data_IF_092240626998
#
_entry.id   IF_092240626998
#
_cell.length_a   1.000
_cell.length_b   1.000
_cell.length_c   1.000
_cell.angle_alpha   90.00
_cell.angle_beta   90.00
_cell.angle_gamma   90.00
#
_symmetry.space_group_name_H-M   'P 1'
#
loop_
_entity.id
_entity.type
_entity.pdbx_description
1 polymer ?
#
# COMPACT_ATOMS: atom_id res chain seq x y z
N UNK A 1 25.55 10.76 -11.12
CA UNK A 1 24.39 10.99 -9.81
C UNK A 1 23.56 9.61 -9.76
N UNK A 2 23.41 8.92 -8.59
CA UNK A 2 22.88 7.91 -8.91
C UNK A 2 21.26 8.33 -9.10
N UNK A 3 20.70 7.17 -10.86
CA UNK A 3 19.44 7.52 -10.79
C UNK A 3 18.47 6.90 -9.56
N UNK A 4 17.69 7.79 -9.17
CA UNK A 4 16.24 7.40 -8.05
C UNK A 4 15.94 6.17 -8.36
N UNK A 5 16.00 4.81 -8.03
CA UNK A 5 15.62 3.91 -8.42
C UNK A 5 13.81 3.73 -7.45
N UNK A 6 12.95 4.17 -8.51
CA UNK A 6 11.44 3.61 -8.16
C UNK A 6 11.47 2.13 -7.35
N UNK A 7 11.16 2.22 -6.13
CA UNK A 7 11.22 1.69 -5.41
C UNK A 7 9.86 0.95 -5.73
N UNK A 8 9.60 -0.18 -6.62
CA UNK A 8 8.57 -0.92 -6.57
C UNK A 8 8.62 -2.16 -5.70
N UNK A 9 7.51 -2.32 -4.94
CA UNK A 9 7.27 -3.42 -3.85
C UNK A 9 6.26 -4.36 -4.10
N UNK A 10 5.30 -3.97 -4.73
CA UNK A 10 4.40 -5.20 -5.17
C UNK A 10 3.54 -4.94 -6.43
N UNK A 11 3.21 -5.92 -7.17
CA UNK A 11 2.75 -6.50 -8.71
C UNK A 11 1.43 -7.81 -7.94
N UNK A 12 0.31 -7.21 -8.68
CA UNK A 12 -0.62 -8.00 -8.63
C UNK A 12 -1.85 -7.73 -9.73
N UNK A 13 -2.96 -9.01 -9.72
CA UNK A 13 -3.83 -8.55 -10.78
C UNK A 13 -4.81 -8.24 -10.22
N UNK A 14 -5.98 -7.33 -10.45
CA UNK A 14 -7.13 -7.30 -10.60
C UNK A 14 -8.32 -8.06 -10.82
N UNK A 15 -7.89 -9.08 -11.85
CA UNK A 15 -8.62 -10.16 -12.44
C UNK A 15 -8.82 -8.92 -13.97
N UNK A 16 -8.64 -8.07 -14.20
CA UNK A 16 -8.58 -6.82 -15.10
C UNK A 16 -7.57 -6.76 -16.16
N UNK A 17 -6.36 -6.12 -15.07
CA UNK A 17 -5.13 -5.70 -15.41
C UNK A 17 -4.62 -5.71 -14.73
N UNK A 18 -2.93 -5.90 -14.66
CA UNK A 18 -1.77 -6.15 -13.73
C UNK A 18 -1.55 -4.39 -13.05
N UNK A 19 -1.83 -4.73 -11.67
CA UNK A 19 -1.46 -3.05 -11.11
C UNK A 19 0.39 -3.07 -10.39
N UNK A 20 1.19 -2.19 -10.97
CA UNK A 20 2.33 -2.27 -9.87
C UNK A 20 2.43 -0.93 -8.88
N UNK A 21 3.28 -1.06 -7.80
CA UNK A 21 2.61 -0.41 -6.88
C UNK A 21 3.95 -0.42 -6.24
N UNK A 22 4.47 1.35 -6.07
CA UNK A 22 5.36 1.68 -5.31
C UNK A 22 5.66 3.10 -4.43
N UNK A 23 7.03 4.06 -4.95
CA UNK A 23 7.19 5.19 -4.73
C UNK A 23 7.92 5.96 -5.12
N UNK A 24 8.08 7.14 -5.61
CA UNK A 24 9.03 7.82 -6.83
C UNK A 24 10.09 8.14 -6.32
N UNK A 25 10.27 7.96 -4.99
CA UNK A 25 12.43 7.91 -4.79
C UNK A 25 12.64 7.08 -3.62
N UNK A 26 12.14 6.04 -3.18
CA UNK A 26 13.00 5.38 -2.30
C UNK A 26 12.39 5.65 -0.77
N UNK A 27 11.77 7.07 -0.57
CA UNK A 27 11.11 7.27 0.44
C UNK A 27 9.85 6.73 0.92
N UNK A 28 10.07 6.06 2.13
CA UNK A 28 8.48 5.86 2.76
C UNK A 28 6.91 6.51 2.75
N UNK A 29 7.60 8.18 3.06
CA UNK A 29 7.08 9.25 3.15
C UNK A 29 7.03 9.67 1.74
N UNK A 30 7.82 9.54 0.90
CA UNK A 30 7.51 9.92 -0.65
C UNK A 30 6.56 9.40 -1.12
N UNK A 31 5.53 10.12 -2.59
CA UNK A 31 4.50 9.93 -2.84
C UNK A 31 4.53 8.64 -3.53
N UNK A 32 3.13 7.93 -3.49
CA UNK A 32 2.63 6.89 -4.63
C UNK A 32 3.20 7.04 -5.94
N UNK A 33 3.37 5.61 -6.54
CA UNK A 33 3.46 5.39 -7.57
C UNK A 33 2.78 4.24 -8.48
N UNK A 34 1.98 4.60 -8.70
CA UNK A 34 1.21 3.13 -9.63
C UNK A 34 1.10 3.28 -11.25
N UNK A 35 1.30 1.76 -11.55
CA UNK A 35 1.56 1.72 -13.08
C UNK A 35 0.30 0.53 -13.50
N UNK A 36 -0.47 0.50 -14.37
CA UNK A 36 -1.24 -0.38 -14.62
C UNK A 36 -1.08 -0.77 -16.34
N UNK A 37 -1.19 -2.34 -16.14
CA UNK A 37 -1.01 -2.96 -17.96
C UNK A 37 -1.95 -3.71 -18.02
N UNK A 38 -2.58 -4.02 -18.97
CA UNK A 38 -3.50 -4.86 -19.27
C UNK A 38 -2.74 -6.51 -19.74
N UNK A 39 -1.73 -6.09 -20.19
CA UNK A 39 -0.78 -7.63 -20.79
C UNK A 39 0.30 -7.97 -19.82
N UNK A 40 0.87 -6.99 -18.98
CA UNK A 40 1.93 -7.05 -17.97
C UNK A 40 3.28 -6.46 -18.71
N UNK A 41 3.13 -6.20 -20.19
CA UNK A 41 4.50 -5.62 -20.73
C UNK A 41 4.12 -4.36 -21.40
N UNK A 42 3.38 -3.70 -21.57
CA UNK A 42 2.80 -2.19 -21.71
C UNK A 42 2.29 -1.82 -20.13
N UNK A 43 3.28 -0.97 -19.77
CA UNK A 43 2.47 -0.17 -18.16
C UNK A 43 2.27 1.70 -18.59
N UNK A 44 1.03 2.08 -18.17
CA UNK A 44 1.21 3.35 -18.14
C UNK A 44 0.54 3.81 -16.45
N UNK A 45 0.85 4.73 -16.59
CA UNK A 45 1.04 5.33 -14.91
C UNK A 45 -0.44 6.13 -14.61
N UNK A 46 -0.63 5.11 -13.20
CA UNK A 46 -2.38 6.25 -12.60
C UNK A 46 -1.87 7.02 -11.64
N UNK A 47 -2.13 8.26 -11.86
CA UNK A 47 -2.16 9.27 -10.57
C UNK A 47 -3.39 9.24 -9.78
N UNK A 48 -3.78 8.53 -9.76
CA UNK A 48 -5.29 9.02 -8.64
C UNK A 48 -4.77 8.53 -7.31
N UNK A 49 -3.83 7.61 -7.36
CA UNK A 49 -3.31 7.48 -5.86
C UNK A 49 -2.49 8.48 -5.08
N UNK A 50 -1.45 9.11 -5.73
CA UNK A 50 -0.79 10.78 -5.29
C UNK A 50 -1.99 11.34 -5.23
N UNK A 51 -2.85 11.87 -5.93
CA UNK A 51 -3.58 12.66 -6.15
C UNK A 51 -4.48 12.66 -5.20
N UNK A 52 -4.77 11.92 -4.24
CA UNK A 52 -5.63 10.86 -2.74
C UNK A 52 -4.17 11.33 -1.75
N UNK A 53 -3.54 11.64 -1.86
CA UNK A 53 -2.09 12.02 -1.02
C UNK A 53 -1.61 10.81 -0.29
N UNK A 54 -1.84 9.77 -1.56
CA UNK A 54 -1.37 8.63 -0.77
C UNK A 54 0.47 8.60 -0.72
N UNK A 55 0.70 8.01 0.11
CA UNK A 55 2.43 7.91 0.17
C UNK A 55 2.67 6.81 -0.09
N UNK A 56 4.03 5.97 -0.07
CA UNK A 56 4.82 5.07 -1.05
C UNK A 56 3.89 3.93 -0.67
N UNK A 57 3.40 2.60 -1.74
CA UNK A 57 2.86 1.79 -1.33
C UNK A 57 3.49 0.62 -1.13
N UNK A 58 3.62 0.32 0.33
CA UNK A 58 4.97 -0.71 0.90
C UNK A 58 4.19 -2.78 0.43
N UNK A 59 2.54 -2.41 0.42
CA UNK A 59 2.05 -3.93 -0.03
C UNK A 59 0.79 -3.70 -0.25
N UNK A 60 0.20 -4.77 -0.94
CA UNK A 60 -1.28 -4.74 -1.66
C UNK A 60 -1.47 -6.46 -1.93
N UNK A 61 -3.15 -6.51 -2.06
CA UNK A 61 -3.66 -7.69 -2.52
C UNK A 61 -4.98 -7.40 -3.20
N UNK A 62 -5.48 -8.37 -3.86
CA UNK A 62 -6.64 -8.02 -4.22
C UNK A 62 -7.47 -8.62 -3.58
N UNK A 63 -8.76 -8.27 -3.09
CA UNK A 63 -10.08 -8.68 -2.67
C UNK A 63 -11.05 -9.79 -3.24
N UNK A 64 -11.66 -10.39 -2.71
CA UNK A 64 -12.56 -11.44 -3.79
C UNK A 64 -13.73 -10.97 -4.76
N UNK A 65 -14.05 -9.53 -4.12
CA UNK A 65 -15.12 -8.76 -4.93
C UNK A 65 -14.40 -8.10 -6.10
N UNK A 66 -13.01 -8.77 -6.17
CA UNK A 66 -11.55 -7.75 -6.97
C UNK A 66 -11.38 -6.63 -7.37
N UNK A 67 -11.72 -5.94 -5.87
CA UNK A 67 -11.27 -4.51 -5.49
C UNK A 67 -10.10 -4.93 -5.13
N UNK A 68 -9.05 -3.71 -4.86
CA UNK A 68 -7.26 -3.74 -4.71
C UNK A 68 -7.53 -3.11 -2.95
N UNK A 69 -6.67 -4.18 -2.50
CA UNK A 69 -6.26 -3.09 -0.81
C UNK A 69 -4.55 -3.40 -1.10
N UNK A 70 -4.63 -1.81 -0.57
CA UNK A 70 -2.96 -1.48 -0.75
C UNK A 70 -2.75 -0.75 1.06
N UNK A 71 -1.58 -0.61 1.48
CA UNK A 71 -0.81 -0.14 2.62
C UNK A 71 0.08 0.30 2.31
N UNK A 72 0.28 1.84 2.96
CA UNK A 72 1.58 3.32 2.83
C UNK A 72 1.69 3.30 4.33
N UNK A 73 2.88 4.02 4.38
CA UNK A 73 2.70 5.17 5.51
C UNK A 73 1.90 6.36 5.17
N UNK A 74 1.44 6.91 6.23
CA UNK A 74 1.00 8.02 6.47
C UNK A 74 1.61 9.99 6.04
N UNK A 75 2.87 9.40 6.31
CA UNK A 75 4.41 10.37 6.62
C UNK A 75 4.04 10.95 7.91
N UNK A 76 3.03 10.67 8.50
CA UNK A 76 2.94 10.91 10.23
C UNK A 76 3.76 10.02 11.12
N UNK A 77 4.10 10.65 12.35
CA UNK A 77 5.15 10.09 13.69
C UNK A 77 4.00 10.14 14.96
N UNK A 78 4.12 9.15 15.16
CA UNK A 78 3.79 9.47 16.85
C UNK A 78 5.49 8.84 17.81
N UNK A 79 4.99 9.43 19.19
CA UNK A 79 6.11 9.21 19.86
C UNK A 79 5.60 7.49 20.19
N UNK A 80 6.87 7.10 20.58
CA UNK A 80 7.00 5.04 21.17
C UNK A 80 7.03 5.87 22.72
N UNK A 81 6.26 4.80 23.27
CA UNK A 81 6.24 4.56 24.60
C UNK A 81 7.47 3.92 24.99
N UNK A 82 8.60 2.79 23.59
CA UNK A 82 9.73 1.87 23.65
C UNK A 82 10.34 3.32 24.04
N UNK A 83 11.98 3.43 24.54
CA UNK A 83 12.80 3.97 25.10
C UNK A 83 13.75 4.93 23.62
N UNK A 84 13.21 5.89 23.25
CA UNK A 84 13.54 6.82 22.04
C UNK A 84 13.30 6.92 20.82
N UNK A 85 12.08 6.53 20.67
CA UNK A 85 11.63 6.70 18.83
C UNK A 85 10.26 7.11 18.52
N UNK A 86 9.91 7.19 17.06
CA UNK A 86 9.10 7.84 16.77
C UNK A 86 8.88 6.21 16.06
N UNK A 87 7.51 6.15 16.15
CA UNK A 87 6.60 5.44 15.19
C UNK A 87 6.14 5.71 13.85
N UNK A 88 6.61 5.33 12.61
CA UNK A 88 5.61 5.69 11.90
C UNK A 88 4.49 5.45 11.34
N UNK A 89 2.70 6.16 11.25
CA UNK A 89 1.69 5.92 11.17
C UNK A 89 1.53 5.57 9.73
N UNK A 90 0.28 4.97 9.45
CA UNK A 90 0.04 3.45 8.27
C UNK A 90 -1.58 3.78 8.16
N UNK A 91 -1.67 3.82 7.09
CA UNK A 91 -3.27 3.83 6.19
C UNK A 91 -2.90 2.68 5.62
N UNK A 92 -4.24 2.39 5.60
CA UNK A 92 -4.86 1.12 3.95
C UNK A 92 -5.56 1.85 2.99
N UNK A 93 -5.49 1.61 2.32
CA UNK A 93 -6.03 2.11 1.04
C UNK A 93 -6.92 1.53 0.29
N UNK A 94 -8.55 1.58 0.46
CA UNK A 94 -9.34 0.29 -0.91
C UNK A 94 -9.50 1.21 -2.10
N UNK A 95 -9.33 0.16 -3.45
CA UNK A 95 -9.52 0.84 -4.34
C UNK A 95 -10.79 0.20 -4.89
N UNK A 96 -11.88 1.24 -5.25
CA UNK A 96 -13.16 0.66 -5.78
C UNK A 96 -13.02 0.99 -7.53
N UNK A 97 -14.03 -0.08 -8.00
CA UNK A 97 -14.12 -0.17 -9.46
C UNK A 97 -14.14 1.46 -10.59
N UNK A 98 -14.22 2.51 -9.66
CA UNK A 98 -14.04 3.45 -10.58
C UNK A 98 -12.65 4.39 -10.39
N UNK A 99 -11.76 3.14 -10.38
CA UNK A 99 -10.36 3.62 -9.93
C UNK A 99 -10.18 5.06 -8.22
N UNK A 100 -11.31 5.26 -7.58
CA UNK A 100 -11.34 5.90 -6.29
C UNK A 100 -10.42 5.23 -5.31
N UNK A 101 -9.58 5.93 -4.93
CA UNK A 101 -8.82 5.36 -3.02
C UNK A 101 -9.52 6.05 -2.10
N UNK A 102 -9.93 5.17 -1.38
CA UNK A 102 -10.39 5.58 0.25
C UNK A 102 -9.40 5.10 1.05
N UNK A 103 -9.38 6.24 1.94
CA UNK A 103 -7.88 5.57 3.19
C UNK A 103 -8.61 5.60 4.19
N UNK A 104 -8.25 4.22 5.00
CA UNK A 104 -8.67 4.13 6.78
C UNK A 104 -7.23 3.97 7.36
N UNK A 105 -7.11 4.59 8.27
CA UNK A 105 -6.26 4.72 9.38
C UNK A 105 -6.00 3.22 10.47
N UNK A 106 -4.80 2.93 9.79
CA UNK A 106 -4.63 1.53 10.43
C UNK A 106 -3.82 2.04 12.19
N UNK A 107 -3.17 3.41 12.38
CA UNK A 107 -2.68 3.92 13.69
C UNK A 107 -1.23 3.86 13.30
N UNK A 108 -0.40 4.03 14.51
CA UNK A 108 1.30 4.43 14.30
C UNK A 108 2.08 3.09 15.10
N UNK A 109 1.76 2.12 14.75
CA UNK A 109 2.05 0.53 15.14
C UNK A 109 3.11 0.31 14.02
N UNK A 110 3.78 1.20 13.13
CA UNK A 110 4.65 1.03 11.81
C UNK A 110 4.14 0.46 10.58
N UNK A 111 4.59 0.87 9.33
CA UNK A 111 3.96 0.24 7.98
C UNK A 111 4.16 -0.98 7.60
N UNK A 112 3.15 -1.10 7.69
CA UNK A 112 2.93 -2.87 6.79
C UNK A 112 3.97 -3.07 5.70
N UNK A 113 4.66 -4.46 5.24
CA UNK A 113 5.49 -4.66 4.44
C UNK A 113 4.95 -5.71 3.85
N UNK A 114 4.12 -6.21 4.15
CA UNK A 114 4.08 -7.96 3.66
C UNK A 114 2.01 -7.47 3.83
N UNK A 115 1.41 -8.27 3.47
CA UNK A 115 -0.52 -8.63 3.22
C UNK A 115 -0.33 -10.32 2.62
N UNK A 116 -1.37 -10.87 3.15
CA UNK A 116 -2.02 -11.89 2.76
C UNK A 116 -3.52 -12.16 3.59
N UNK A 117 -4.27 -13.23 2.52
CA UNK A 117 -5.30 -13.36 2.83
C UNK A 117 -5.13 -14.46 3.86
N UNK A 118 -6.25 -14.46 4.69
CA UNK A 118 -6.16 -15.78 6.12
C UNK A 118 -7.43 -17.05 5.37
N UNK A 119 -7.12 -18.43 6.02
CA UNK A 119 -8.02 -18.70 5.51
C UNK A 119 -9.83 -18.57 5.23
N UNK A 120 -10.27 -18.07 6.66
CA UNK A 120 -11.25 -17.38 7.04
C UNK A 120 -11.77 -16.16 5.76
N UNK A 121 -11.12 -15.68 4.94
CA UNK A 121 -11.06 -14.80 3.96
C UNK A 121 -10.93 -13.12 4.77
N UNK A 122 -10.66 -13.26 5.82
CA UNK A 122 -9.98 -12.16 6.86
C UNK A 122 -8.50 -11.58 6.02
N UNK A 123 -8.19 -10.61 5.76
CA UNK A 123 -6.68 -9.81 5.17
C UNK A 123 -6.01 -9.39 6.46
N UNK A 124 -4.87 -9.94 6.61
CA UNK A 124 -3.69 -10.06 7.54
C UNK A 124 -2.51 -8.60 6.51
N UNK A 125 -2.37 -8.08 7.32
CA UNK A 125 -0.92 -7.33 6.83
C UNK A 125 0.13 -7.42 8.01
N UNK A 126 1.06 -7.20 7.68
CA UNK A 126 2.13 -7.42 8.72
C UNK A 126 3.61 -6.67 8.96
N UNK A 127 3.52 -6.01 9.99
CA UNK A 127 5.30 -5.31 10.04
C UNK A 127 5.88 -5.73 11.09
N UNK A 128 6.81 -6.57 11.10
CA UNK A 128 7.60 -6.60 12.28
C UNK A 128 7.29 -8.02 13.12
N UNK A 129 6.76 -7.05 14.21
CA UNK A 129 6.00 -8.13 15.10
C UNK A 129 4.29 -6.87 15.07
N UNK A 130 4.30 -6.49 14.87
CA UNK A 130 2.43 -5.87 14.73
C UNK A 130 1.81 -6.86 13.36
N UNK A 131 0.87 -7.19 13.78
CA UNK A 131 -0.42 -7.74 12.98
C UNK A 131 -1.60 -7.01 12.93
N UNK A 132 -1.80 -6.49 11.56
CA UNK A 132 -3.07 -5.97 11.14
C UNK A 132 -4.09 -6.69 11.11
N UNK A 133 -5.67 -7.08 11.53
CA UNK A 133 -6.30 -7.93 10.80
C UNK A 133 -7.47 -7.14 10.62
N UNK A 134 -7.99 -7.17 9.39
CA UNK A 134 -9.26 -6.99 8.58
C UNK A 134 -10.28 -7.62 8.76
N UNK A 135 -11.43 -7.29 9.30
CA UNK A 135 -13.08 -8.78 8.83
C UNK A 135 -12.81 -8.96 7.68
N UNK A 136 -13.28 -9.63 7.53
CA UNK A 136 -13.87 -10.05 5.40
C UNK A 136 -15.01 -8.69 4.97
N UNK A 137 -14.49 -8.44 3.99
CA UNK A 137 -15.42 -7.48 2.90
C UNK A 137 -17.09 -8.01 3.00
#
# INVERSE_FOLDING_TARGET
MPTPTTPWRAVVHDGRRFVALGGTDGDVRGSALVLTSADGEVWQRDDAAAEADARMLTAATVLLDGRLLAVSSTGEESESDQSGGTRECAAAWLVTNDARWTREELGCDGVPTSMGRLTDSRIAAVYWTTLFVRGPP
#
